data_IF_367012575642
#
_entry.id   IF_367012575642
#
_cell.length_a   1.000
_cell.length_b   1.000
_cell.length_c   1.000
_cell.angle_alpha   90.00
_cell.angle_beta   90.00
_cell.angle_gamma   90.00
#
_symmetry.space_group_name_H-M   'P 1'
#
loop_
_entity.id
_entity.type
_entity.pdbx_description
1 polymer ?
#
# COMPACT_ATOMS: atom_id res chain seq x y z
N UNK A 1 64.97 5.48 -17.82
CA UNK A 1 65.23 6.54 -18.49
C UNK A 1 63.92 6.15 -19.48
N UNK A 2 63.01 7.84 -19.69
CA UNK A 2 62.88 9.19 -19.04
C UNK A 2 61.35 8.52 -18.65
N UNK A 3 60.91 9.41 -17.73
CA UNK A 3 59.23 10.22 -17.50
C UNK A 3 59.06 11.02 -18.62
N UNK A 4 57.92 11.17 -19.12
CA UNK A 4 57.48 12.75 -19.44
C UNK A 4 56.61 13.25 -19.02
N UNK A 5 57.03 14.84 -18.70
CA UNK A 5 56.49 15.90 -17.73
C UNK A 5 54.91 15.90 -17.75
N UNK A 6 54.84 17.11 -16.97
CA UNK A 6 52.95 17.32 -16.49
C UNK A 6 53.29 18.04 -17.96
N UNK A 7 52.02 18.48 -18.17
CA UNK A 7 50.65 19.49 -19.45
C UNK A 7 50.45 20.26 -18.05
N UNK A 8 51.11 21.04 -18.13
CA UNK A 8 51.10 22.38 -17.73
C UNK A 8 50.34 23.77 -18.91
N UNK A 9 49.11 24.02 -18.48
CA UNK A 9 48.43 24.79 -19.27
C UNK A 9 47.56 25.55 -18.82
N UNK A 10 48.32 26.82 -18.69
CA UNK A 10 47.73 28.20 -17.89
C UNK A 10 47.20 29.24 -18.70
N UNK A 11 47.07 30.11 -18.32
CA UNK A 11 46.42 31.28 -18.87
C UNK A 11 45.03 31.77 -19.63
N UNK A 12 44.27 32.16 -19.24
CA UNK A 12 43.22 33.09 -19.81
C UNK A 12 42.23 33.47 -18.97
N UNK A 13 42.68 35.18 -18.33
CA UNK A 13 42.07 35.73 -17.53
C UNK A 13 41.20 36.90 -18.44
N UNK A 14 40.35 37.26 -18.21
CA UNK A 14 39.56 38.65 -18.46
C UNK A 14 37.93 38.01 -18.19
N UNK A 15 37.47 39.24 -17.56
CA UNK A 15 38.12 40.18 -16.93
C UNK A 15 36.82 40.87 -15.86
N UNK A 16 37.64 41.42 -14.83
CA UNK A 16 36.71 42.11 -13.76
C UNK A 16 36.13 43.22 -14.48
N UNK A 17 35.08 43.65 -14.69
CA UNK A 17 34.36 44.81 -15.00
C UNK A 17 33.55 45.15 -14.18
N UNK A 18 34.53 46.11 -13.20
CA UNK A 18 33.77 47.26 -12.09
C UNK A 18 32.25 47.89 -12.38
N UNK A 19 31.68 47.73 -11.18
CA UNK A 19 30.69 48.55 -11.64
C UNK A 19 29.25 48.13 -11.79
N UNK A 20 28.40 47.18 -10.67
CA UNK A 20 27.19 47.25 -10.06
C UNK A 20 27.16 45.78 -9.17
N UNK A 21 27.23 46.36 -8.15
CA UNK A 21 26.40 45.51 -7.05
C UNK A 21 25.08 45.00 -7.64
N UNK A 22 25.05 43.59 -7.21
CA UNK A 22 23.29 43.38 -8.12
C UNK A 22 22.68 43.91 -6.81
N UNK A 23 21.64 44.47 -7.70
CA UNK A 23 20.41 45.48 -6.89
C UNK A 23 20.13 44.34 -5.59
N UNK A 24 19.69 44.76 -4.18
CA UNK A 24 19.48 43.72 -3.15
C UNK A 24 18.26 43.97 -2.75
N UNK A 25 17.48 43.67 -4.03
CA UNK A 25 16.14 44.24 -3.99
C UNK A 25 15.28 43.22 -5.30
N UNK A 26 16.06 42.07 -5.69
CA UNK A 26 15.47 41.10 -6.04
C UNK A 26 14.47 39.74 -5.28
N UNK A 27 13.95 40.82 -4.56
CA UNK A 27 12.58 40.40 -3.38
C UNK A 27 11.38 39.64 -3.67
N UNK A 28 10.61 40.53 -4.90
CA UNK A 28 9.73 39.90 -5.60
C UNK A 28 9.44 38.48 -6.04
N UNK A 29 8.32 38.06 -5.21
CA UNK A 29 7.93 37.28 -5.98
C UNK A 29 6.68 36.73 -7.00
N UNK A 30 6.83 36.37 -7.82
CA UNK A 30 5.86 36.23 -8.89
C UNK A 30 4.80 35.43 -8.47
N UNK A 31 3.59 35.78 -8.17
CA UNK A 31 2.43 34.39 -7.62
C UNK A 31 1.47 34.39 -8.47
N UNK A 32 1.80 34.59 -10.08
CA UNK A 32 0.74 34.27 -10.92
C UNK A 32 1.31 33.70 -11.91
N UNK A 33 0.96 32.57 -12.49
CA UNK A 33 1.45 31.44 -13.80
C UNK A 33 1.90 32.27 -15.43
N UNK A 34 1.10 33.47 -15.01
CA UNK A 34 0.71 34.07 -16.53
C UNK A 34 1.80 35.54 -16.52
N UNK A 35 2.63 35.97 -15.34
CA UNK A 35 3.95 36.38 -14.86
C UNK A 35 4.90 36.00 -15.62
N UNK A 36 4.55 35.95 -17.17
CA UNK A 36 6.19 35.58 -17.61
C UNK A 36 6.93 36.87 -17.79
N UNK A 37 8.19 36.88 -17.56
CA UNK A 37 9.10 38.17 -17.85
C UNK A 37 9.33 39.05 -17.26
N UNK A 38 8.59 39.03 -16.19
CA UNK A 38 8.91 39.81 -14.75
C UNK A 38 10.86 39.96 -14.08
N UNK A 39 10.83 41.39 -14.91
CA UNK A 39 12.47 41.72 -14.16
C UNK A 39 12.03 42.65 -13.30
N UNK A 40 12.34 42.71 -12.01
CA UNK A 40 12.43 43.02 -10.84
C UNK A 40 12.65 44.97 -11.80
N UNK A 41 12.20 45.76 -10.70
CA UNK A 41 12.36 47.57 -11.24
C UNK A 41 14.07 47.50 -11.32
N UNK A 42 15.11 46.60 -10.80
CA UNK A 42 15.87 46.96 -10.75
C UNK A 42 17.04 45.46 -11.95
N UNK A 43 16.15 45.00 -12.55
CA UNK A 43 16.61 44.46 -13.68
C UNK A 43 16.84 42.91 -13.69
N UNK A 44 16.43 42.45 -12.40
CA UNK A 44 16.72 41.04 -12.19
C UNK A 44 15.39 39.80 -12.68
N UNK A 45 16.21 38.82 -13.41
CA UNK A 45 14.84 38.23 -14.14
C UNK A 45 14.38 37.27 -12.58
N UNK A 46 12.57 37.60 -12.61
CA UNK A 46 11.86 36.82 -11.48
C UNK A 46 11.59 35.34 -12.11
N UNK A 47 12.11 34.31 -11.30
CA UNK A 47 12.00 33.09 -12.20
C UNK A 47 10.44 32.83 -13.22
N UNK A 48 10.09 31.87 -13.21
CA UNK A 48 8.68 32.03 -14.06
C UNK A 48 7.90 30.78 -12.97
N UNK A 49 6.94 31.25 -12.16
CA UNK A 49 6.44 30.60 -11.32
C UNK A 49 5.69 28.95 -12.47
N UNK A 50 6.24 27.89 -11.84
CA UNK A 50 6.46 26.62 -12.38
C UNK A 50 4.59 25.83 -11.58
N UNK A 51 3.89 25.89 -12.64
CA UNK A 51 2.75 25.02 -12.08
C UNK A 51 3.16 23.78 -10.88
N UNK A 52 2.43 23.72 -9.76
CA UNK A 52 2.67 22.03 -9.07
C UNK A 52 2.86 20.66 -9.87
N UNK A 53 4.15 20.58 -10.61
CA UNK A 53 3.57 18.69 -10.95
C UNK A 53 3.10 17.93 -10.41
N UNK A 54 1.15 17.94 -10.73
CA UNK A 54 0.56 17.09 -10.15
C UNK A 54 0.62 15.65 -10.95
N UNK A 55 1.75 14.89 -10.59
CA UNK A 55 1.93 13.60 -11.02
C UNK A 55 0.62 13.02 -10.70
N UNK A 56 0.30 12.48 -12.52
CA UNK A 56 -1.02 12.20 -12.35
C UNK A 56 -1.55 10.67 -11.29
N UNK A 57 -1.90 11.25 -10.12
CA UNK A 57 -2.83 9.67 -9.57
C UNK A 57 -2.55 8.90 -9.93
N UNK A 58 -1.27 8.04 -9.77
CA UNK A 58 -1.74 6.08 -10.16
C UNK A 58 -2.63 5.26 -9.89
N UNK A 59 -3.38 4.40 -10.47
CA UNK A 59 -4.26 3.90 -10.36
C UNK A 59 -4.05 2.62 -9.55
N UNK A 60 -4.91 2.30 -8.83
CA UNK A 60 -4.67 0.72 -7.90
C UNK A 60 -4.03 0.10 -8.53
N UNK A 61 -4.71 -0.61 -9.81
CA UNK A 61 -3.67 -1.34 -10.97
C UNK A 61 -1.97 -1.07 -10.92
N UNK A 62 -1.37 0.10 -11.10
CA UNK A 62 -0.27 0.40 -11.20
C UNK A 62 0.33 0.95 -9.92
N UNK A 63 -0.35 0.98 -8.91
CA UNK A 63 0.27 0.98 -7.72
C UNK A 63 0.28 -0.69 -7.43
N UNK A 64 -0.32 -1.46 -7.43
CA UNK A 64 -0.01 -3.29 -7.11
C UNK A 64 1.22 -3.06 -8.05
N UNK A 65 1.18 -2.97 -9.22
CA UNK A 65 2.57 -3.34 -9.90
C UNK A 65 3.41 -2.55 -9.64
N UNK A 66 3.67 -1.13 -9.21
CA UNK A 66 4.90 -0.47 -8.39
C UNK A 66 5.53 -1.41 -7.16
N UNK A 67 4.45 -1.82 -6.59
CA UNK A 67 5.06 -2.15 -5.37
C UNK A 67 5.38 -3.71 -5.61
N UNK A 68 4.81 -4.65 -6.51
CA UNK A 68 5.85 -5.93 -7.17
C UNK A 68 7.10 -5.63 -8.22
N UNK A 69 7.41 -4.40 -8.65
CA UNK A 69 8.36 -3.76 -9.11
C UNK A 69 9.46 -3.27 -7.75
N UNK A 70 9.08 -3.05 -6.82
CA UNK A 70 9.91 -2.89 -5.23
C UNK A 70 10.67 -4.27 -4.87
N UNK A 71 11.71 -4.07 -5.21
CA UNK A 71 12.83 -5.09 -4.88
C UNK A 71 12.34 -5.83 -3.56
N UNK A 72 12.23 -4.69 -2.40
CA UNK A 72 11.67 -4.97 -0.78
C UNK A 72 10.94 -5.73 -0.53
N UNK A 73 9.49 -5.25 -1.70
CA UNK A 73 7.75 -5.68 -1.06
C UNK A 73 8.27 -7.24 -1.69
N UNK A 74 9.02 -7.77 -2.98
CA UNK A 74 9.07 -8.69 -3.72
C UNK A 74 9.55 -9.92 -2.58
N UNK A 75 10.46 -9.65 -2.28
CA UNK A 75 11.36 -10.11 -1.51
C UNK A 75 10.60 -10.74 -0.19
N UNK A 76 9.80 -9.49 0.66
CA UNK A 76 9.06 -9.89 1.82
C UNK A 76 7.56 -10.98 1.03
N UNK A 77 7.36 -10.43 -0.11
CA UNK A 77 6.14 -11.39 -0.82
C UNK A 77 7.14 -12.68 -0.58
N UNK A 78 7.86 -12.97 -1.19
CA UNK A 78 8.34 -14.37 -1.65
C UNK A 78 8.88 -15.02 -0.97
N UNK A 79 9.48 -14.42 0.49
CA UNK A 79 9.45 -14.69 2.14
C UNK A 79 8.28 -15.27 2.31
N UNK A 80 7.46 -15.06 2.42
CA UNK A 80 5.81 -15.27 2.83
C UNK A 80 5.32 -16.55 2.16
N UNK A 81 5.52 -16.00 1.09
CA UNK A 81 5.07 -17.03 -0.11
C UNK A 81 5.64 -18.25 -0.60
N UNK A 82 5.77 -19.20 0.68
CA UNK A 82 6.31 -20.17 0.49
C UNK A 82 5.42 -21.00 1.33
N UNK A 83 5.81 -22.88 0.54
CA UNK A 83 4.58 -23.52 0.85
C UNK A 83 5.01 -23.67 2.73
N UNK A 84 6.11 -23.54 2.95
CA UNK A 84 6.80 -24.04 4.18
C UNK A 84 5.62 -23.19 5.31
N UNK A 85 5.59 -22.17 5.18
CA UNK A 85 5.18 -20.73 5.97
C UNK A 85 3.41 -20.83 6.25
N UNK A 86 2.70 -21.73 5.46
CA UNK A 86 1.74 -22.27 5.38
C UNK A 86 1.41 -23.46 6.28
N UNK A 87 2.14 -24.41 6.10
CA UNK A 87 2.05 -25.48 7.68
C UNK A 87 2.50 -25.43 9.03
N UNK A 88 2.81 -23.89 9.21
CA UNK A 88 3.40 -23.32 10.19
C UNK A 88 1.77 -23.73 11.28
N UNK A 89 2.08 -23.45 12.61
CA UNK A 89 0.98 -23.34 13.54
C UNK A 89 0.59 -21.66 14.26
N UNK A 90 0.80 -21.08 13.14
CA UNK A 90 1.04 -19.82 13.39
C UNK A 90 1.22 -18.92 12.14
N UNK A 91 0.40 -17.62 11.70
CA UNK A 91 0.79 -16.57 10.84
C UNK A 91 2.13 -15.86 11.01
N UNK A 92 2.88 -15.50 9.73
CA UNK A 92 4.04 -14.51 9.89
C UNK A 92 3.41 -13.26 8.81
N UNK A 93 4.39 -12.05 9.62
CA UNK A 93 4.34 -11.24 8.75
C UNK A 93 5.16 -10.40 8.43
N UNK A 94 4.89 -9.58 7.59
CA UNK A 94 5.85 -8.24 7.57
C UNK A 94 4.99 -6.96 7.90
N UNK A 95 5.46 -6.28 8.28
CA UNK A 95 4.99 -5.02 8.46
C UNK A 95 5.68 -3.71 7.83
N UNK A 96 5.39 -2.64 6.78
CA UNK A 96 5.94 -1.73 5.92
C UNK A 96 5.53 -0.15 7.31
N UNK A 97 6.63 0.11 7.40
CA UNK A 97 6.74 1.42 8.39
C UNK A 97 7.39 2.20 7.13
N UNK A 98 6.42 4.08 6.92
CA UNK A 98 7.06 5.08 6.55
C UNK A 98 7.96 5.89 7.68
N UNK A 99 8.86 6.68 7.26
CA UNK A 99 9.05 7.98 7.95
C UNK A 99 8.52 9.02 8.13
N UNK A 100 8.77 10.11 9.09
CA UNK A 100 7.86 11.06 8.79
C UNK A 100 7.86 12.08 7.53
N UNK A 101 7.09 12.54 6.84
CA UNK A 101 7.25 13.39 5.48
C UNK A 101 8.58 13.99 5.81
N UNK A 102 9.14 14.52 4.64
CA UNK A 102 10.46 15.53 4.81
C UNK A 102 11.61 14.96 5.45
N UNK A 103 11.66 13.83 5.28
CA UNK A 103 13.03 12.51 6.12
C UNK A 103 13.76 12.14 5.12
N UNK A 104 14.62 12.19 4.63
CA UNK A 104 15.54 11.37 3.90
C UNK A 104 15.41 9.66 3.92
N UNK A 105 14.75 9.15 5.07
CA UNK A 105 14.95 8.06 5.53
C UNK A 105 14.04 7.19 4.69
N UNK A 106 14.66 6.00 3.99
CA UNK A 106 13.79 5.17 3.79
C UNK A 106 13.14 4.24 4.20
N UNK A 107 11.79 4.23 3.66
CA UNK A 107 10.37 3.01 4.33
C UNK A 107 10.93 1.60 4.63
N UNK A 108 11.01 0.94 5.82
CA UNK A 108 11.12 -0.40 5.90
C UNK A 108 10.32 -1.17 6.82
N UNK A 109 10.75 -2.51 6.37
CA UNK A 109 10.23 -3.43 6.70
C UNK A 109 10.43 -4.18 7.87
N UNK A 110 9.70 -4.65 8.77
CA UNK A 110 9.93 -5.71 9.83
C UNK A 110 8.83 -6.72 10.29
N UNK A 111 9.59 -7.93 10.69
CA UNK A 111 9.08 -8.97 10.57
C UNK A 111 8.13 -8.57 11.97
N UNK A 112 6.60 -9.44 12.05
CA UNK A 112 6.26 -9.77 13.11
C UNK A 112 5.39 -11.59 12.92
N UNK A 113 6.20 -12.07 13.38
CA UNK A 113 5.29 -13.41 13.48
C UNK A 113 3.83 -13.58 15.30
N UNK A 114 3.13 -14.11 14.46
CA UNK A 114 2.48 -14.65 15.50
C UNK A 114 2.43 -15.60 16.47
N UNK A 115 1.69 -15.29 17.52
CA UNK A 115 1.91 -16.92 18.67
C UNK A 115 1.58 -18.01 18.03
N UNK A 116 2.41 -19.34 18.11
CA UNK A 116 1.42 -20.46 18.27
C UNK A 116 0.43 -20.37 18.25
N UNK A 117 -0.71 -21.10 17.58
CA UNK A 117 -1.78 -21.46 17.99
C UNK A 117 -2.71 -20.02 18.14
N UNK A 118 -2.41 -19.22 17.55
CA UNK A 118 -3.21 -17.51 17.76
C UNK A 118 -4.20 -17.94 17.19
N UNK A 119 -5.74 -17.53 17.27
CA UNK A 119 -6.95 -17.28 17.36
C UNK A 119 -7.16 -16.62 16.26
N UNK A 120 -7.71 -16.52 15.21
CA UNK A 120 -8.29 -15.35 14.48
C UNK A 120 -9.09 -14.22 15.35
N UNK A 121 -9.27 -14.55 16.62
CA UNK A 121 -9.82 -13.23 17.41
C UNK A 121 -9.53 -12.31 18.22
N UNK A 122 -8.45 -12.49 18.84
CA UNK A 122 -7.52 -10.95 19.58
C UNK A 122 -6.24 -10.84 18.84
N UNK A 123 -5.51 -11.89 18.70
CA UNK A 123 -3.80 -11.90 18.44
C UNK A 123 -3.73 -10.91 17.78
N UNK A 124 -3.52 -9.99 17.63
CA UNK A 124 -2.33 -9.36 16.52
C UNK A 124 -1.14 -8.60 17.69
N UNK A 125 0.36 -9.57 17.34
CA UNK A 125 1.33 -8.96 18.08
C UNK A 125 1.50 -7.44 17.41
N UNK A 126 0.95 -6.27 17.62
CA UNK A 126 1.07 -5.49 17.13
C UNK A 126 2.06 -4.53 17.67
N UNK A 127 3.28 -4.59 17.21
CA UNK A 127 4.05 -3.00 17.54
C UNK A 127 3.60 -2.47 18.08
N UNK A 128 4.67 -1.48 19.21
CA UNK A 128 4.15 -1.01 20.66
C UNK A 128 3.71 0.21 20.45
N UNK A 129 4.16 0.53 18.70
CA UNK A 129 3.40 1.96 18.29
C UNK A 129 3.40 1.74 16.47
N UNK A 130 2.05 1.93 16.31
CA UNK A 130 1.27 1.90 14.82
C UNK A 130 1.81 3.52 13.86
N UNK A 131 2.79 4.14 15.25
CA UNK A 131 3.12 5.28 14.03
C UNK A 131 4.13 4.94 12.54
N UNK A 132 3.56 5.55 11.57
CA UNK A 132 4.09 5.43 10.07
C UNK A 132 3.90 3.76 9.79
N UNK A 133 2.84 3.12 10.30
CA UNK A 133 2.51 1.78 9.90
C UNK A 133 1.18 1.95 8.43
N UNK A 134 1.90 1.57 7.26
CA UNK A 134 0.89 1.55 5.69
C UNK A 134 0.95 0.43 5.39
N UNK A 135 1.67 -0.79 5.65
CA UNK A 135 1.80 -2.03 4.79
C UNK A 135 1.93 -3.50 5.63
N UNK A 136 0.74 -4.25 5.29
CA UNK A 136 0.74 -5.62 5.63
C UNK A 136 0.90 -6.50 5.07
N UNK A 137 2.05 -7.43 5.29
CA UNK A 137 1.80 -8.75 4.51
C UNK A 137 1.75 -9.73 5.06
N UNK A 138 0.55 -10.78 5.31
CA UNK A 138 0.70 -12.19 6.08
C UNK A 138 -0.16 -13.05 5.67
N UNK A 139 0.52 -14.24 5.96
CA UNK A 139 -0.18 -15.61 5.92
C UNK A 139 -1.12 -15.78 6.58
N UNK A 140 -2.13 -16.90 5.51
CA UNK A 140 -3.00 -18.11 6.45
C UNK A 140 -2.51 -19.07 6.68
N UNK A 141 -2.65 -20.02 7.53
CA UNK A 141 -2.09 -21.44 7.38
C UNK A 141 -2.96 -22.28 6.79
N UNK A 142 -2.57 -23.64 6.30
CA UNK A 142 -3.55 -24.46 6.01
C UNK A 142 -4.29 -25.27 6.52
N UNK A 143 -3.93 -25.18 8.29
CA UNK A 143 -5.10 -25.71 9.21
C UNK A 143 -4.73 -24.77 10.65
N UNK A 144 -5.94 -24.83 11.47
CA UNK A 144 -5.79 -24.53 12.43
C UNK A 144 -5.44 -25.07 13.74
N UNK A 145 -4.32 -24.67 14.54
CA UNK A 145 -4.16 -25.64 15.78
C UNK A 145 -5.19 -26.53 15.77
N UNK A 146 -6.49 -26.70 15.70
CA UNK A 146 -7.55 -27.44 16.26
C UNK A 146 -7.69 -28.43 14.68
N UNK A 147 -7.07 -28.36 13.70
CA UNK A 147 -6.72 -29.21 12.49
C UNK A 147 -8.42 -28.97 11.70
N UNK A 148 -8.97 -27.57 11.90
CA UNK A 148 -9.84 -26.84 10.58
C UNK A 148 -9.15 -26.07 9.83
N UNK A 149 -9.88 -26.38 8.82
CA UNK A 149 -9.37 -25.51 7.40
C UNK A 149 -9.85 -23.96 7.76
N UNK A 150 -8.55 -23.25 7.61
CA UNK A 150 -9.14 -21.54 7.97
C UNK A 150 -9.92 -21.01 6.88
N UNK A 151 -10.06 -20.10 6.82
CA UNK A 151 -10.27 -19.38 5.72
C UNK A 151 -9.35 -18.62 4.66
N UNK A 152 -9.75 -18.94 3.45
CA UNK A 152 -8.37 -18.06 2.35
C UNK A 152 -8.26 -17.44 1.74
N UNK A 153 -8.90 -16.14 2.73
CA UNK A 153 -8.98 -14.67 2.14
C UNK A 153 -9.47 -13.74 3.16
N UNK A 154 -8.80 -12.60 3.55
CA UNK A 154 -8.82 -11.44 4.37
C UNK A 154 -9.75 -11.84 5.37
N UNK A 155 -9.71 -11.65 6.60
CA UNK A 155 -10.79 -11.79 7.52
C UNK A 155 -11.32 -10.34 8.03
N UNK A 156 -11.82 -10.20 9.15
CA UNK A 156 -12.77 -9.15 9.72
C UNK A 156 -11.44 -8.24 10.61
N UNK A 157 -10.42 -9.13 10.94
CA UNK A 157 -9.60 -8.68 11.62
C UNK A 157 -8.43 -7.80 10.81
N UNK A 158 -8.70 -8.16 9.57
CA UNK A 158 -7.24 -7.44 8.56
C UNK A 158 -8.03 -6.66 7.86
N UNK A 159 -9.35 -6.72 8.22
CA UNK A 159 -10.14 -4.90 7.09
C UNK A 159 -9.80 -4.11 8.31
N UNK A 160 -10.15 -4.26 10.11
CA UNK A 160 -10.15 -4.00 10.73
C UNK A 160 -9.01 -2.69 10.69
N UNK A 161 -7.97 -3.93 10.40
CA UNK A 161 -6.36 -3.14 10.61
C UNK A 161 -6.01 -2.50 9.86
N UNK A 162 -6.52 -3.28 8.55
CA UNK A 162 -6.48 -1.79 7.42
C UNK A 162 -6.94 -0.35 7.43
N UNK A 163 -8.11 -0.64 8.12
CA UNK A 163 -9.45 0.68 8.13
C UNK A 163 -8.48 1.54 8.89
N UNK A 164 -8.39 1.02 10.10
CA UNK A 164 -8.62 1.57 11.43
C UNK A 164 -7.02 1.98 12.32
N UNK A 165 -6.12 1.82 10.98
CA UNK A 165 -4.72 1.82 11.53
C UNK A 165 -4.50 1.95 10.70
N UNK A 166 -3.90 1.56 9.08
CA UNK A 166 -3.13 1.74 8.11
C UNK A 166 -3.35 2.86 7.35
N UNK A 167 -4.29 3.29 7.09
CA UNK A 167 -5.04 4.20 6.31
C UNK A 167 -4.87 5.03 7.11
N UNK A 168 -5.05 5.66 7.88
CA UNK A 168 -4.70 7.07 8.77
C UNK A 168 -3.28 6.92 9.47
N UNK A 169 -2.89 6.31 8.94
CA UNK A 169 -0.75 6.29 8.85
C UNK A 169 -0.42 6.72 7.81
N UNK A 170 -1.04 5.43 6.68
CA UNK A 170 -0.46 6.03 5.41
C UNK A 170 -0.88 7.75 5.39
N UNK A 171 -2.13 8.01 5.22
CA UNK A 171 -2.29 9.59 5.65
C UNK A 171 -1.68 10.77 6.02
N UNK A 172 -0.82 10.48 7.33
CA UNK A 172 -0.19 10.88 8.24
C UNK A 172 1.30 11.39 7.62
N UNK A 173 1.78 9.62 7.27
CA UNK A 173 3.35 9.68 6.68
C UNK A 173 3.76 9.58 5.61
N UNK A 174 2.38 9.63 4.55
CA UNK A 174 3.21 9.50 2.79
C UNK A 174 1.58 10.67 2.27
N UNK A 175 0.86 11.23 2.83
CA UNK A 175 0.18 12.04 2.19
C UNK A 175 -1.16 11.68 1.70
N UNK A 176 -1.08 10.24 1.64
CA UNK A 176 -2.35 9.63 1.13
C UNK A 176 -3.03 8.20 1.91
N UNK A 177 -4.02 8.57 1.80
CA UNK A 177 -5.07 6.50 2.24
C UNK A 177 -4.28 5.83 1.55
N UNK A 178 -4.43 5.88 0.20
CA UNK A 178 -4.67 5.16 -1.21
C UNK A 178 -2.72 4.75 -0.92
N UNK A 179 -1.96 4.91 -0.42
CA UNK A 179 -0.78 4.54 0.08
C UNK A 179 -0.67 3.19 0.61
N UNK A 180 -1.51 3.26 1.59
CA UNK A 180 -1.58 2.24 2.89
C UNK A 180 -2.14 0.43 1.68
N UNK A 181 -1.85 -0.50 2.39
CA UNK A 181 -2.31 -1.62 1.57
C UNK A 181 -2.10 -2.64 3.27
N UNK A 182 -3.09 -4.10 2.75
CA UNK A 182 -2.79 -5.04 3.48
C UNK A 182 -2.52 -6.31 2.20
N UNK A 183 -1.97 -7.09 2.13
CA UNK A 183 -2.36 -8.35 1.44
C UNK A 183 -2.07 -9.86 2.73
N UNK A 184 -3.20 -10.73 2.28
CA UNK A 184 -3.19 -11.90 3.02
C UNK A 184 -2.54 -12.65 1.37
N UNK A 185 -1.54 -13.43 2.35
CA UNK A 185 -0.90 -14.88 1.51
C UNK A 185 -1.48 -16.38 1.69
N UNK A 186 -2.06 -16.95 1.20
CA UNK A 186 -2.65 -18.15 1.31
C UNK A 186 -2.27 -19.08 0.24
N UNK A 187 -2.07 -20.21 0.59
CA UNK A 187 -1.79 -21.71 -0.26
C UNK A 187 -3.30 -21.97 -1.49
N UNK A 188 -3.84 -21.11 -1.67
CA UNK A 188 -5.12 -21.13 -2.31
C UNK A 188 -5.20 -19.87 -3.19
N UNK A 189 -4.37 -18.65 -3.04
CA UNK A 189 -4.21 -17.38 -3.93
C UNK A 189 -4.00 -16.09 -2.39
N UNK A 190 -3.57 -15.40 -3.07
CA UNK A 190 -2.95 -13.85 -2.13
C UNK A 190 -4.21 -12.66 -2.35
N UNK A 191 -4.20 -12.23 -1.72
CA UNK A 191 -5.45 -10.96 -1.89
C UNK A 191 -5.02 -9.69 -1.12
N UNK A 192 -5.09 -8.90 -1.89
CA UNK A 192 -4.69 -7.01 -1.64
C UNK A 192 -6.24 -6.14 -1.52
N UNK A 193 -5.67 -5.83 -0.23
CA UNK A 193 -6.73 -4.58 0.19
C UNK A 193 -6.18 -3.07 -0.24
N UNK A 194 -6.87 -2.69 -0.91
CA UNK A 194 -6.41 -1.39 -1.52
C UNK A 194 -7.38 -0.49 -0.97
N UNK A 195 -7.09 0.77 -1.28
CA UNK A 195 -7.85 2.54 -0.71
C UNK A 195 -7.78 2.52 -1.85
N UNK A 196 -9.09 3.53 -2.18
CA UNK A 196 -8.66 4.40 -3.97
C UNK A 196 -9.01 5.74 -3.60
N UNK A 197 -10.28 5.61 -2.43
CA UNK A 197 -10.70 7.22 -1.87
C UNK A 197 -9.58 8.27 -1.66
N UNK A 198 -10.19 9.06 -1.62
CA UNK A 198 -9.23 10.55 -0.65
C UNK A 198 -9.45 10.92 0.39
N UNK A 199 -10.77 10.11 0.72
CA UNK A 199 -11.23 10.51 1.76
C UNK A 199 -10.93 9.37 2.80
N UNK A 200 -10.85 9.59 4.23
CA UNK A 200 -11.40 8.37 5.59
C UNK A 200 -12.42 7.65 5.06
N UNK A 201 -12.51 6.44 4.91
CA UNK A 201 -13.79 5.64 4.81
C UNK A 201 -14.42 5.48 5.96
N UNK A 202 -14.03 5.74 7.07
CA UNK A 202 -14.20 5.82 8.79
C UNK A 202 -13.64 4.19 8.97
N UNK A 203 -13.40 3.97 10.55
CA UNK A 203 -13.20 3.10 11.07
C UNK A 203 -14.34 2.26 11.75
N UNK A 204 -13.97 0.91 11.87
CA UNK A 204 -14.96 0.16 12.46
C UNK A 204 -14.78 0.05 13.94
N UNK A 205 -15.80 -0.06 14.98
CA UNK A 205 -15.57 -0.01 16.34
C UNK A 205 -15.77 -1.15 16.83
N UNK A 206 -15.53 -1.66 17.93
CA UNK A 206 -15.68 -3.20 18.75
C UNK A 206 -16.61 -3.72 18.15
N UNK A 207 -18.01 -3.32 18.74
CA UNK A 207 -19.15 -3.87 18.63
C UNK A 207 -19.43 -4.26 16.89
N UNK A 208 -18.74 -3.39 16.15
CA UNK A 208 -19.27 -3.22 14.62
C UNK A 208 -18.24 -4.95 14.22
N UNK A 209 -17.23 -4.85 14.64
CA UNK A 209 -16.20 -5.99 14.38
C UNK A 209 -16.62 -6.83 15.31
N UNK A 210 -17.24 -7.22 16.35
CA UNK A 210 -17.50 -8.56 16.96
C UNK A 210 -18.67 -8.98 16.02
N UNK A 211 -19.37 -8.23 15.41
CA UNK A 211 -20.51 -8.24 15.02
C UNK A 211 -20.29 -8.84 12.98
N UNK A 212 -19.21 -8.34 13.03
CA UNK A 212 -18.90 -8.68 11.91
C UNK A 212 -18.27 -10.15 11.13
N UNK A 213 -17.52 -10.43 12.93
CA UNK A 213 -16.56 -11.87 13.18
C UNK A 213 -17.81 -12.82 13.03
N UNK A 214 -18.66 -12.54 13.97
CA UNK A 214 -20.00 -13.53 14.09
C UNK A 214 -20.67 -13.94 12.45
N UNK A 215 -21.04 -13.04 11.50
CA UNK A 215 -21.67 -13.06 10.63
C UNK A 215 -20.72 -13.62 9.48
N UNK A 216 -19.44 -13.12 9.06
CA UNK A 216 -18.45 -13.74 8.68
C UNK A 216 -18.13 -15.68 9.24
N UNK A 217 -18.15 -15.90 10.20
CA UNK A 217 -18.05 -17.21 11.02
C UNK A 217 -19.19 -18.11 10.36
N UNK A 218 -20.22 -17.30 10.87
CA UNK A 218 -21.34 -18.23 10.38
C UNK A 218 -21.73 -18.32 8.88
N UNK A 219 -21.46 -17.50 7.81
CA UNK A 219 -21.49 -17.14 6.57
C UNK A 219 -20.92 -18.37 6.21
N UNK A 220 -19.45 -18.65 6.35
CA UNK A 220 -18.85 -19.54 6.20
C UNK A 220 -18.78 -20.91 6.82
N UNK A 221 -19.03 -21.35 7.72
CA UNK A 221 -19.93 -22.62 8.47
C UNK A 221 -20.80 -22.73 7.71
N UNK A 222 -21.63 -22.09 7.28
CA UNK A 222 -23.04 -22.53 6.24
C UNK A 222 -22.33 -22.89 5.22
N UNK A 223 -21.75 -22.33 4.36
CA UNK A 223 -20.84 -22.89 3.16
C UNK A 223 -20.01 -24.34 3.32
N UNK A 224 -19.70 -24.56 4.24
CA UNK A 224 -18.97 -26.07 4.42
C UNK A 224 -19.89 -26.74 4.93
N UNK A 225 -20.94 -26.08 5.63
CA UNK A 225 -22.59 -27.09 5.35
C UNK A 225 -23.38 -28.09 4.60
N UNK A 226 -22.93 -26.98 3.81
CA UNK A 226 -23.93 -27.25 2.62
C UNK A 226 -23.54 -27.73 1.24
N UNK A 227 -22.16 -27.67 0.98
CA UNK A 227 -21.34 -28.34 0.07
C UNK A 227 -20.28 -28.76 0.49
N UNK A 228 -20.12 -30.23 -0.11
CA UNK A 228 -19.13 -31.22 0.37
C UNK A 228 -18.01 -30.76 -0.21
N UNK A 229 -17.63 -30.02 -1.29
CA UNK A 229 -16.63 -29.69 -2.00
C UNK A 229 -16.85 -28.21 -2.71
N UNK A 230 -16.12 -27.38 -1.19
CA UNK A 230 -15.81 -26.03 -1.25
C UNK A 230 -14.76 -25.59 -2.11
N UNK A 231 -14.87 -24.99 -3.34
CA UNK A 231 -13.82 -24.37 -3.89
C UNK A 231 -13.26 -23.06 -3.46
N UNK A 232 -11.89 -22.47 -4.03
CA UNK A 232 -11.31 -20.89 -3.93
C UNK A 232 -12.94 -20.04 -4.22
N UNK A 233 -13.21 -20.54 -5.49
CA UNK A 233 -14.20 -19.72 -5.80
C UNK A 233 -15.33 -19.48 -5.15
N UNK A 234 -15.91 -20.50 -4.68
CA UNK A 234 -16.89 -20.28 -3.31
C UNK A 234 -16.23 -19.13 -1.90
N UNK A 235 -15.51 -19.72 -2.13
CA UNK A 235 -14.79 -18.96 -0.69
C UNK A 235 -14.64 -16.83 -1.47
N UNK A 236 -14.37 -16.66 -2.56
CA UNK A 236 -13.96 -15.22 -3.22
C UNK A 236 -15.08 -15.10 -3.28
N UNK A 237 -16.63 -15.73 -3.88
CA UNK A 237 -17.76 -15.14 -4.14
C UNK A 237 -18.42 -15.00 -2.55
N UNK A 238 -18.09 -15.77 -1.66
CA UNK A 238 -19.02 -15.31 -0.35
C UNK A 238 -18.22 -14.22 0.17
N UNK A 239 -16.64 -14.06 -0.06
CA UNK A 239 -16.23 -12.69 0.47
C UNK A 239 -15.89 -11.41 -0.13
N UNK A 240 -16.29 -11.66 -1.88
CA UNK A 240 -16.75 -10.09 -2.06
C UNK A 240 -18.14 -9.56 -1.95
N UNK A 241 -18.82 -10.91 -1.48
CA UNK A 241 -20.62 -10.44 -1.29
C UNK A 241 -20.55 -9.93 0.29
N UNK A 242 -19.38 -10.51 1.01
CA UNK A 242 -19.24 -9.74 2.85
C UNK A 242 -18.76 -8.66 2.70
N UNK A 243 -18.03 -8.36 1.57
CA UNK A 243 -16.84 -6.73 1.54
C UNK A 243 -17.76 -6.07 0.92
N UNK A 244 -19.18 -6.42 0.26
CA UNK A 244 -19.94 -5.50 -0.69
C UNK A 244 -21.20 -4.71 0.38
N UNK A 245 -21.72 -6.04 0.90
CA UNK A 245 -22.80 -6.04 1.32
C UNK A 245 -22.27 -5.33 3.25
N UNK A 246 -21.84 -6.27 3.74
CA UNK A 246 -21.13 -6.01 5.20
C UNK A 246 -20.26 -5.00 5.65
N UNK A 247 -19.07 -4.91 4.97
CA UNK A 247 -17.88 -3.69 5.11
C UNK A 247 -18.43 -2.57 4.85
N UNK A 248 -18.99 -2.98 3.44
CA UNK A 248 -19.60 -1.52 2.70
C UNK A 248 -18.86 -0.34 2.60
N UNK A 249 -17.57 -0.17 2.52
CA UNK A 249 -16.95 1.27 2.60
C UNK A 249 -16.52 1.25 1.35
N UNK A 250 -17.18 2.49 0.51
CA UNK A 250 -16.37 3.38 -0.68
C UNK A 250 -14.87 3.08 -0.52
N UNK A 251 -14.72 2.82 -1.87
CA UNK A 251 -13.01 3.13 -2.12
C UNK A 251 -12.26 1.76 -1.60
N UNK A 252 -13.19 1.11 -0.86
CA UNK A 252 -11.78 -0.17 -0.57
C UNK A 252 -12.20 -1.53 -1.65
N UNK A 253 -11.31 -1.91 -2.28
CA UNK A 253 -11.14 -2.95 -3.24
C UNK A 253 -10.40 -3.58 -2.76
N UNK A 254 -10.51 -5.06 -3.27
CA UNK A 254 -9.92 -6.37 -3.18
C UNK A 254 -9.29 -6.60 -4.50
N UNK A 255 -7.98 -6.96 -4.26
CA UNK A 255 -7.60 -8.12 -5.83
C UNK A 255 -6.77 -9.27 -5.33
N UNK A 256 -7.00 -10.12 -6.00
CA UNK A 256 -6.04 -11.41 -6.75
C UNK A 256 -4.97 -11.01 -7.25
N UNK A 257 -3.69 -11.34 -6.42
CA UNK A 257 -2.46 -10.66 -6.39
C UNK A 257 -1.74 -11.84 -6.36
N UNK A 258 -0.55 -11.26 -7.89
CA UNK A 258 0.90 -12.60 -7.93
C UNK A 258 1.75 -11.07 -8.79
N UNK A 259 3.06 -11.58 -8.69
CA UNK A 259 4.23 -10.91 -9.04
C UNK A 259 3.75 -9.96 -10.43
N UNK A 260 3.59 -11.34 -11.29
CA UNK A 260 2.93 -10.65 -12.47
C UNK A 260 1.25 -10.44 -13.18
N UNK A 261 0.30 -10.50 -12.30
CA UNK A 261 -0.64 -9.87 -12.35
C UNK A 261 -1.52 -9.41 -11.31
N UNK A 262 -2.67 -9.10 -11.46
CA UNK A 262 -3.69 -8.07 -10.45
C UNK A 262 -5.06 -8.86 -11.19
N UNK A 263 -5.97 -8.82 -10.21
CA UNK A 263 -7.68 -9.07 -10.87
C UNK A 263 -8.56 -8.67 -9.86
N UNK A 264 -9.30 -7.24 -10.30
CA UNK A 264 -10.15 -6.59 -9.32
C UNK A 264 -11.41 -7.70 -8.95
N UNK A 265 -11.66 -8.20 -7.91
CA UNK A 265 -12.55 -9.10 -7.41
C UNK A 265 -13.91 -8.34 -6.67
N UNK A 266 -14.68 -8.17 -7.65
CA UNK A 266 -16.58 -7.28 -7.21
C UNK A 266 -17.24 -8.20 -7.36
N UNK A 267 -18.29 -8.12 -5.69
CA UNK A 267 -19.63 -8.81 -5.74
C UNK A 267 -20.68 -7.69 -6.74
N UNK A 268 -21.07 -8.98 -7.80
CA UNK A 268 -21.88 -8.27 -8.58
C UNK A 268 -23.53 -8.52 -7.85
N UNK A 269 -24.46 -7.79 -7.59
CA UNK A 269 -25.59 -8.57 -7.21
C UNK A 269 -27.06 -8.58 -8.35
N UNK A 270 -26.36 -8.56 -9.59
CA UNK A 270 -27.32 -9.39 -10.68
C UNK A 270 -26.82 -10.18 -10.82
N UNK A 271 -25.42 -10.60 -10.76
CA UNK A 271 -24.99 -12.33 -10.93
C UNK A 271 -24.51 -12.74 -9.47
N UNK A 272 -25.50 -12.75 -8.79
CA UNK A 272 -25.38 -12.99 -7.40
C UNK A 272 -24.32 -14.66 -7.46
N UNK A 273 -24.32 -15.39 -8.51
CA UNK A 273 -23.84 -16.43 -8.19
C UNK A 273 -21.89 -16.17 -8.57
N UNK A 274 -21.74 -15.63 -9.09
CA UNK A 274 -20.36 -15.26 -9.61
C UNK A 274 -20.06 -14.14 -9.17
N UNK A 275 -18.54 -13.80 -9.18
CA UNK A 275 -17.21 -13.14 -8.78
C UNK A 275 -17.15 -12.34 -10.23
N UNK A 276 -17.26 -10.75 -9.98
CA UNK A 276 -17.01 -10.12 -11.58
C UNK A 276 -15.43 -9.65 -10.82
N UNK A 277 -15.02 -10.36 -11.88
CA UNK A 277 -13.55 -10.21 -12.35
C UNK A 277 -13.26 -8.80 -13.44
N UNK A 278 -12.00 -8.24 -12.66
CA UNK A 278 -11.76 -7.11 -14.08
C UNK A 278 -10.18 -7.09 -14.13
N UNK A 279 -9.32 -7.61 -14.84
CA UNK A 279 -8.17 -7.74 -15.22
C UNK A 279 -7.64 -6.38 -14.84
N UNK A 280 -5.99 -6.20 -14.20
CA UNK A 280 -5.75 -5.05 -14.36
C UNK A 280 -4.85 -4.86 -15.43
N UNK A 281 -5.50 -3.80 -16.14
CA UNK A 281 -4.53 -3.41 -18.07
C UNK A 281 -2.74 -3.32 -17.52
N UNK A 282 -1.96 -3.82 -18.48
CA UNK A 282 -0.88 -4.09 -18.25
C UNK A 282 0.04 -4.21 -17.45
N UNK A 283 0.08 -5.61 -16.29
CA UNK A 283 0.49 -5.82 -15.47
C UNK A 283 1.91 -6.82 -15.88
#
# INVERSE_FOLDING_TARGET
MPTPSPIDGGGGGGGGGEGQEPPDDCTSLATDPTQVGLVSPSGCNIGVPTEPNIRPTKTPCEKIKSKFADTRFKEKYNELNKPENFDLDHEKAFIMRYPPIGTNIPASYFQVDMPPCSTNNEDTVMPSSNAGLAGLMHTHTNLTCNGSYPIKVPSPVDIKYLLNTLLSQANQYTGSYSNAYSITITSEGNYMLMYTGTDYPGSLNYDTVTKLKEDYTKDFQTLYERKDNVTQADIEKLFTKFMKEKINKPGLEVYRVTPNSAIKLEYDPASPNSVKETPCPQF
#
